data_IF_923987770726
#
_entry.id   IF_923987770726
#
_cell.length_a   1.000
_cell.length_b   1.000
_cell.length_c   1.000
_cell.angle_alpha   90.00
_cell.angle_beta   90.00
_cell.angle_gamma   90.00
#
_symmetry.space_group_name_H-M   'P 1'
#
loop_
_entity.id
_entity.type
_entity.pdbx_description
1 polymer ?
#
# COMPACT_ATOMS: atom_id res chain seq x y z
N UNK A 1 37.99 -8.37 73.60
CA UNK A 1 37.28 -7.86 74.05
C UNK A 1 37.14 -6.14 73.32
N UNK A 2 36.12 -5.83 71.71
CA UNK A 2 35.46 -6.16 71.00
C UNK A 2 34.87 -5.50 70.14
N UNK A 3 34.91 -6.48 68.99
CA UNK A 3 34.47 -5.97 67.41
C UNK A 3 33.94 -4.73 67.09
N UNK A 4 35.45 -4.51 66.23
CA UNK A 4 35.02 -3.90 64.53
C UNK A 4 33.76 -4.74 63.91
N UNK A 5 32.48 -3.94 63.79
CA UNK A 5 31.48 -4.88 62.54
C UNK A 5 31.74 -3.75 61.48
N UNK A 6 32.71 -4.61 60.41
CA UNK A 6 32.73 -4.21 59.26
C UNK A 6 31.14 -4.83 58.41
N UNK A 7 30.17 -3.85 57.94
CA UNK A 7 29.34 -3.94 57.82
C UNK A 7 29.49 -4.33 55.52
N UNK A 8 30.01 -5.47 55.38
CA UNK A 8 29.91 -6.14 54.33
C UNK A 8 28.53 -5.90 53.40
N UNK A 9 28.44 -5.02 51.97
CA UNK A 9 27.76 -5.67 51.80
C UNK A 9 26.97 -6.38 51.13
N UNK A 10 25.86 -7.11 51.15
CA UNK A 10 25.71 -8.51 50.28
C UNK A 10 25.89 -8.99 49.13
N UNK A 11 26.82 -9.96 48.79
CA UNK A 11 27.05 -9.68 47.33
C UNK A 11 25.66 -9.65 46.05
N UNK A 12 25.95 -8.92 45.67
CA UNK A 12 24.56 -8.62 44.38
C UNK A 12 24.37 -10.18 44.14
N UNK A 13 23.22 -10.31 43.72
CA UNK A 13 22.74 -11.85 43.33
C UNK A 13 23.31 -11.89 41.84
N UNK A 14 24.43 -12.37 41.37
CA UNK A 14 24.45 -12.70 39.59
C UNK A 14 23.39 -13.09 39.28
N UNK A 15 22.90 -12.59 38.79
CA UNK A 15 21.69 -13.05 38.33
C UNK A 15 22.36 -13.01 36.56
N UNK A 16 22.19 -13.76 36.20
CA UNK A 16 22.77 -14.79 34.67
C UNK A 16 22.36 -14.44 33.87
N UNK A 17 21.58 -12.82 33.65
CA UNK A 17 20.61 -12.51 33.08
C UNK A 17 21.48 -11.45 32.20
N UNK A 18 21.49 -11.30 30.92
CA UNK A 18 22.24 -10.44 29.71
C UNK A 18 21.63 -9.01 29.97
N UNK A 19 20.09 -9.06 30.35
CA UNK A 19 19.33 -7.78 30.30
C UNK A 19 19.23 -7.18 31.92
N UNK A 20 19.13 -5.35 31.93
CA UNK A 20 18.90 -5.43 32.85
C UNK A 20 17.24 -5.31 33.83
N UNK A 21 16.84 -6.11 34.65
CA UNK A 21 15.49 -6.38 35.00
C UNK A 21 14.30 -4.59 34.76
N UNK A 22 13.59 -5.31 34.49
CA UNK A 22 12.52 -3.80 34.09
C UNK A 22 12.20 -2.93 35.53
N UNK A 23 12.83 -1.69 35.32
CA UNK A 23 12.31 -0.45 36.38
C UNK A 23 11.18 -0.68 37.11
N UNK A 24 12.31 -0.67 38.60
CA UNK A 24 11.27 -0.68 39.66
C UNK A 24 9.75 -0.35 39.99
N UNK A 25 9.76 0.54 39.41
CA UNK A 25 8.09 1.61 38.99
C UNK A 25 7.24 1.03 38.33
N UNK A 26 7.99 0.19 37.64
CA UNK A 26 6.78 -0.64 36.48
C UNK A 26 6.02 -1.80 37.16
N UNK A 27 6.04 -1.87 38.74
CA UNK A 27 5.32 -2.78 39.43
C UNK A 27 3.78 -2.03 39.82
N UNK A 28 4.29 -0.69 39.73
CA UNK A 28 2.64 0.58 40.35
C UNK A 28 2.31 0.27 39.03
N UNK A 29 1.95 0.08 38.08
CA UNK A 29 1.20 -0.16 37.34
C UNK A 29 0.10 -1.07 37.25
N UNK A 30 -0.44 -1.00 38.32
CA UNK A 30 -1.98 -2.00 38.20
C UNK A 30 -3.07 -1.42 37.63
N UNK A 31 -4.27 -2.09 37.10
CA UNK A 31 -5.47 -2.18 36.65
C UNK A 31 -5.94 -1.04 37.81
N UNK A 32 -6.16 -1.59 39.17
CA UNK A 32 -6.57 -0.62 40.12
C UNK A 32 -5.47 0.75 40.66
N UNK A 33 -4.30 1.30 40.66
CA UNK A 33 -3.25 1.70 40.80
C UNK A 33 -3.95 3.23 39.91
N UNK A 34 -3.89 2.76 37.82
CA UNK A 34 -4.35 3.37 37.33
C UNK A 34 -5.49 3.80 37.23
N UNK A 35 -6.73 2.93 37.70
CA UNK A 35 -8.47 3.78 37.41
C UNK A 35 -8.06 4.71 39.32
N UNK A 36 -7.59 4.42 40.23
CA UNK A 36 -7.20 5.82 41.35
C UNK A 36 -6.52 6.61 41.03
N UNK A 37 -5.81 7.00 39.66
CA UNK A 37 -4.99 7.95 39.03
C UNK A 37 -3.81 8.32 40.06
N UNK A 38 -3.19 7.07 40.72
CA UNK A 38 -2.23 6.98 41.94
C UNK A 38 -1.10 6.81 40.55
N UNK A 39 -0.69 6.50 39.20
CA UNK A 39 0.14 5.97 38.31
C UNK A 39 0.29 7.51 37.92
N UNK A 40 1.63 7.87 37.58
CA UNK A 40 1.89 8.82 36.45
C UNK A 40 1.94 8.76 34.98
N UNK A 41 1.21 9.63 34.26
CA UNK A 41 0.75 9.25 32.68
C UNK A 41 2.23 9.06 32.04
N UNK A 42 2.45 8.52 30.95
CA UNK A 42 3.98 8.27 30.69
C UNK A 42 4.18 9.64 29.98
N UNK A 43 5.41 10.09 30.28
CA UNK A 43 6.08 11.55 29.78
C UNK A 43 5.78 11.97 28.98
N UNK A 44 5.64 13.08 28.09
CA UNK A 44 5.63 13.80 26.92
C UNK A 44 7.43 13.37 26.21
N UNK A 45 6.48 12.19 24.90
CA UNK A 45 7.48 12.32 23.80
C UNK A 45 8.63 13.83 23.86
N UNK A 46 9.82 13.37 24.08
CA UNK A 46 11.06 14.06 23.97
C UNK A 46 11.49 14.67 22.83
N UNK A 47 11.12 15.56 22.64
CA UNK A 47 11.90 16.15 20.87
C UNK A 47 13.12 16.45 20.59
N UNK A 48 13.73 16.62 21.74
CA UNK A 48 15.54 16.58 21.76
C UNK A 48 15.47 15.35 22.92
N UNK A 49 16.42 14.62 22.17
CA UNK A 49 17.39 13.61 22.83
C UNK A 49 19.01 13.12 22.61
N UNK A 50 19.38 12.66 23.04
CA UNK A 50 20.76 12.37 22.51
C UNK A 50 20.72 10.88 22.53
N UNK A 51 21.39 10.61 21.62
CA UNK A 51 21.70 9.19 20.93
C UNK A 51 23.73 9.31 20.75
N UNK A 52 23.85 8.25 20.83
CA UNK A 52 25.48 8.28 21.28
C UNK A 52 26.08 9.40 21.13
N UNK A 53 25.74 10.24 22.17
CA UNK A 53 26.66 11.49 22.71
C UNK A 53 26.43 12.99 21.77
N UNK A 54 25.44 12.74 20.38
CA UNK A 54 24.89 13.53 20.11
C UNK A 54 23.58 13.66 20.18
N UNK A 55 23.44 15.03 20.06
CA UNK A 55 21.78 15.58 20.65
C UNK A 55 21.08 15.54 19.25
N UNK A 56 19.85 15.35 19.35
CA UNK A 56 18.71 15.58 18.03
C UNK A 56 17.77 15.71 18.90
N UNK A 57 17.58 16.77 17.37
CA UNK A 57 16.23 18.07 17.68
C UNK A 57 15.13 17.51 16.43
N UNK A 58 13.71 16.67 17.02
CA UNK A 58 13.10 16.39 15.94
C UNK A 58 12.36 17.54 15.21
N UNK A 59 12.33 18.65 15.47
CA UNK A 59 11.28 19.89 15.43
C UNK A 59 12.30 20.78 14.15
N UNK A 60 13.61 20.44 14.52
CA UNK A 60 14.69 21.46 13.84
C UNK A 60 15.07 20.60 12.38
N UNK A 61 16.13 20.70 11.34
CA UNK A 61 16.44 20.54 10.07
C UNK A 61 16.87 18.79 10.42
N UNK A 62 16.30 18.13 9.57
CA UNK A 62 16.67 16.74 9.62
C UNK A 62 17.81 16.00 9.58
N UNK A 63 18.46 17.02 9.21
CA UNK A 63 20.22 16.63 9.48
C UNK A 63 20.84 18.29 9.84
N UNK A 64 21.73 17.80 10.54
CA UNK A 64 22.41 18.84 11.19
C UNK A 64 23.48 19.23 9.18
N UNK A 65 23.73 20.49 9.94
CA UNK A 65 24.76 20.97 8.38
C UNK A 65 26.00 20.99 8.65
N UNK A 66 26.65 20.59 7.49
CA UNK A 66 27.67 20.27 7.28
C UNK A 66 29.19 21.29 8.60
N UNK A 67 28.17 22.39 8.28
CA UNK A 67 29.09 23.64 8.88
C UNK A 67 28.99 23.65 10.65
N UNK A 68 27.86 23.29 11.20
CA UNK A 68 27.54 22.63 12.67
C UNK A 68 28.23 21.70 13.08
N UNK A 69 28.70 20.57 12.02
CA UNK A 69 29.57 19.15 12.40
C UNK A 69 30.91 20.28 12.03
N UNK A 70 31.03 21.14 11.94
CA UNK A 70 32.99 21.74 11.73
C UNK A 70 33.02 21.18 10.19
N UNK A 71 32.66 20.53 9.36
CA UNK A 71 32.97 20.57 7.97
C UNK A 71 32.87 21.24 6.77
N UNK A 72 33.68 21.65 6.48
CA UNK A 72 33.73 22.23 5.01
C UNK A 72 32.55 21.65 3.92
N UNK A 73 31.59 22.49 3.40
CA UNK A 73 30.71 22.13 2.50
C UNK A 73 31.32 22.46 0.88
N UNK A 74 30.99 21.09 0.14
CA UNK A 74 31.74 21.56 -1.06
C UNK A 74 31.26 21.08 -2.22
N UNK A 75 29.86 21.33 -1.79
CA UNK A 75 28.35 21.49 -2.68
C UNK A 75 27.57 22.82 -2.60
N UNK A 76 26.59 22.98 -3.86
CA UNK A 76 26.00 24.09 -3.62
C UNK A 76 24.73 23.40 -3.25
N UNK A 77 23.59 24.02 -1.94
CA UNK A 77 22.57 23.13 -1.90
C UNK A 77 21.01 23.58 -2.32
N UNK A 78 21.25 24.26 -3.05
CA UNK A 78 20.68 24.37 -4.00
C UNK A 78 20.57 23.79 -5.27
N UNK A 79 21.46 23.08 -5.44
CA UNK A 79 22.40 22.09 -7.02
C UNK A 79 21.06 20.94 -6.96
N UNK A 80 21.46 20.65 -8.54
CA UNK A 80 20.72 19.22 -8.34
C UNK A 80 22.25 18.29 -8.21
N UNK A 81 21.23 17.19 -6.72
CA UNK A 81 22.15 16.44 -6.01
C UNK A 81 22.61 15.99 -7.01
N UNK A 82 22.12 14.90 -8.25
CA UNK A 82 22.98 14.14 -8.95
C UNK A 82 24.09 14.54 -9.97
N UNK A 83 24.29 16.04 -10.15
CA UNK A 83 25.11 16.84 -10.42
C UNK A 83 26.02 17.10 -9.60
N UNK A 84 26.52 17.40 -8.38
CA UNK A 84 26.83 17.61 -7.72
C UNK A 84 27.55 16.55 -6.67
N UNK A 85 27.34 15.32 -6.74
CA UNK A 85 27.69 14.15 -6.32
C UNK A 85 28.50 13.37 -7.20
N UNK A 86 28.23 14.12 -8.59
CA UNK A 86 29.10 13.45 -9.58
C UNK A 86 30.40 14.31 -10.03
N UNK A 87 30.21 15.59 -9.53
CA UNK A 87 31.26 16.49 -9.69
C UNK A 87 32.37 15.96 -7.82
N UNK A 88 31.65 15.60 -7.05
CA UNK A 88 32.41 15.24 -5.72
C UNK A 88 32.96 13.60 -6.15
N UNK A 89 32.39 13.27 -6.61
CA UNK A 89 32.99 11.99 -7.12
C UNK A 89 34.02 11.77 -8.04
N UNK A 90 34.42 12.65 -9.23
CA UNK A 90 35.52 13.18 -9.96
C UNK A 90 36.22 13.71 -9.14
N UNK A 91 36.09 14.67 -7.97
CA UNK A 91 37.12 15.17 -7.85
C UNK A 91 38.16 14.37 -6.45
N UNK A 92 37.27 13.15 -6.16
CA UNK A 92 37.48 12.28 -5.13
C UNK A 92 38.48 11.21 -6.10
N UNK A 93 38.33 10.93 -7.20
CA UNK A 93 39.28 9.76 -8.01
C UNK A 93 40.50 10.57 -8.46
N UNK A 94 40.34 12.27 -8.66
CA UNK A 94 41.64 13.06 -8.95
C UNK A 94 42.41 13.22 -7.28
N UNK A 95 41.87 13.29 -6.53
CA UNK A 95 42.58 13.37 -5.12
C UNK A 95 43.13 11.85 -4.78
N UNK A 96 42.69 10.90 -4.88
CA UNK A 96 42.92 9.33 -4.89
C UNK A 96 44.37 9.51 -6.13
N UNK A 97 44.21 9.76 -7.28
CA UNK A 97 45.33 9.28 -8.03
C UNK A 97 46.30 10.35 -8.01
N UNK A 98 46.32 11.62 -7.22
CA UNK A 98 47.31 12.65 -6.33
C UNK A 98 48.23 11.80 -5.57
N UNK A 99 47.03 11.43 -4.76
CA UNK A 99 47.72 10.64 -3.51
C UNK A 99 48.33 9.37 -4.23
N UNK A 100 48.24 8.88 -5.19
CA UNK A 100 49.23 7.35 -5.48
C UNK A 100 50.13 8.53 -6.50
N UNK A 101 49.85 9.04 -6.87
CA UNK A 101 51.15 9.68 -7.45
C UNK A 101 52.48 10.27 -6.65
N UNK A 102 52.00 11.11 -5.23
CA UNK A 102 53.01 11.46 -3.88
C UNK A 102 53.38 10.07 -3.55
N UNK A 103 53.00 9.29 -3.31
CA UNK A 103 53.31 7.34 -2.76
C UNK A 103 54.25 6.98 -3.73
N UNK A 104 54.41 7.10 -4.90
CA UNK A 104 55.29 6.44 -5.99
C UNK A 104 56.74 7.80 -5.71
N UNK A 105 56.54 8.78 -5.94
CA UNK A 105 57.57 10.05 -5.88
C UNK A 105 58.20 10.06 -4.94
N UNK A 106 57.58 10.18 -3.65
CA UNK A 106 58.35 10.92 -2.42
C UNK A 106 57.38 9.91 -1.13
N UNK A 107 57.31 9.02 -0.76
CA UNK A 107 55.93 8.64 0.17
C UNK A 107 56.08 9.35 1.51
N UNK A 108 57.24 10.00 2.04
CA UNK A 108 57.53 10.30 3.48
C UNK A 108 57.17 12.13 3.09
N UNK A 109 56.68 12.70 1.91
CA UNK A 109 56.26 14.40 2.14
C UNK A 109 55.13 14.37 2.80
N UNK A 110 55.03 15.64 3.37
CA UNK A 110 53.49 16.28 4.45
C UNK A 110 52.32 16.50 3.36
N UNK A 111 52.01 16.57 1.80
CA UNK A 111 51.73 16.79 0.83
C UNK A 111 50.44 15.54 1.17
N UNK A 112 51.10 14.23 1.41
CA UNK A 112 50.30 12.94 1.22
C UNK A 112 49.25 13.13 2.84
N UNK A 113 49.62 13.54 3.83
CA UNK A 113 48.42 13.70 4.88
C UNK A 113 47.40 14.79 4.31
N UNK A 114 47.80 15.87 3.92
CA UNK A 114 46.81 17.02 3.20
C UNK A 114 45.92 15.96 2.21
N UNK A 115 46.18 15.19 1.15
CA UNK A 115 45.38 14.54 0.26
C UNK A 115 44.81 13.56 1.11
N UNK A 116 45.38 12.79 2.22
CA UNK A 116 44.33 12.10 2.91
C UNK A 116 43.03 13.04 3.33
N UNK A 117 43.26 13.99 4.14
CA UNK A 117 42.37 14.97 4.49
C UNK A 117 41.39 16.27 3.75
N UNK A 118 41.58 15.57 1.91
CA UNK A 118 41.17 16.06 1.20
C UNK A 118 39.93 14.65 0.91
N UNK A 119 40.65 13.80 1.21
CA UNK A 119 39.48 12.44 0.42
C UNK A 119 38.85 12.31 1.81
N UNK A 120 39.22 12.45 2.87
CA UNK A 120 38.07 12.14 4.46
C UNK A 120 36.74 13.29 4.47
N UNK A 121 37.64 14.50 3.64
CA UNK A 121 36.16 15.70 3.44
C UNK A 121 35.40 15.59 2.62
N UNK A 122 35.91 14.93 1.30
CA UNK A 122 35.34 14.77 0.03
C UNK A 122 33.93 13.26 0.29
N UNK A 123 34.41 12.67 1.29
CA UNK A 123 33.69 11.53 1.88
C UNK A 123 32.36 12.27 2.54
N UNK A 124 33.01 12.54 3.69
CA UNK A 124 31.91 13.64 4.40
C UNK A 124 30.86 13.97 3.81
N UNK A 125 31.45 14.70 2.95
CA UNK A 125 30.32 15.71 1.82
C UNK A 125 29.55 14.79 0.86
N UNK A 126 30.41 13.53 0.15
CA UNK A 126 28.88 12.67 -0.41
C UNK A 126 28.38 12.00 0.37
N UNK A 127 28.49 11.54 1.84
CA UNK A 127 27.68 10.97 3.01
C UNK A 127 26.58 11.73 3.09
N UNK A 128 27.23 13.02 3.44
CA UNK A 128 25.60 14.21 3.78
C UNK A 128 24.39 14.17 2.79
N UNK A 129 25.37 14.60 1.66
CA UNK A 129 24.28 14.55 -0.07
C UNK A 129 24.00 13.25 -0.36
N UNK A 130 24.26 12.00 0.40
CA UNK A 130 23.29 11.19 0.17
C UNK A 130 22.31 10.85 1.20
N UNK A 131 22.63 11.21 2.51
CA UNK A 131 21.38 11.61 3.41
C UNK A 131 20.66 12.34 3.21
N UNK A 132 21.08 13.83 2.54
CA UNK A 132 19.94 14.63 1.82
C UNK A 132 18.87 14.08 1.35
N UNK A 133 19.59 12.95 0.44
CA UNK A 133 18.48 12.40 -0.89
C UNK A 133 17.64 11.18 -0.02
N UNK A 134 17.69 10.82 1.17
CA UNK A 134 17.00 9.92 1.92
C UNK A 134 15.15 9.59 1.80
N UNK A 135 14.83 11.00 2.73
CA UNK A 135 13.86 11.09 1.98
C UNK A 135 13.00 11.20 0.84
N UNK A 136 13.85 11.80 -0.25
CA UNK A 136 13.23 12.00 -1.39
C UNK A 136 12.93 10.18 -1.79
N UNK A 137 14.04 9.51 -1.69
CA UNK A 137 14.19 7.96 -1.76
C UNK A 137 13.16 7.34 -1.79
N UNK A 138 12.83 7.53 -0.11
CA UNK A 138 11.50 7.13 0.64
C UNK A 138 10.29 7.39 -0.22
N UNK A 139 9.89 8.66 -0.24
CA UNK A 139 8.87 8.96 -0.96
C UNK A 139 8.41 8.19 -2.55
N UNK A 140 9.64 8.12 -3.11
CA UNK A 140 9.50 7.84 -4.38
C UNK A 140 9.44 5.91 -4.32
N UNK A 141 9.59 5.74 -3.71
CA UNK A 141 9.72 3.98 -3.41
C UNK A 141 8.14 3.61 -2.66
N UNK A 142 7.76 4.83 -1.72
CA UNK A 142 5.93 4.86 -1.42
C UNK A 142 5.39 5.25 -2.67
N UNK A 143 5.46 6.01 -3.43
CA UNK A 143 4.58 6.05 -4.47
C UNK A 143 5.12 4.47 -5.82
N UNK A 144 5.90 4.07 -5.80
CA UNK A 144 5.71 3.28 -6.70
C UNK A 144 5.26 2.10 -5.84
N UNK A 145 5.47 1.64 -4.16
CA UNK A 145 4.24 0.37 -4.15
C UNK A 145 3.00 0.87 -3.95
N UNK A 146 2.14 1.90 -3.66
CA UNK A 146 0.47 2.31 -3.65
C UNK A 146 0.35 2.46 -5.55
N UNK A 147 1.05 2.87 -6.14
CA UNK A 147 0.28 2.24 -7.78
C UNK A 147 0.74 1.06 -7.97
N UNK A 148 1.62 0.38 -7.77
CA UNK A 148 2.26 -1.65 -7.51
C UNK A 148 0.50 -2.21 -6.92
N UNK A 149 0.43 -1.53 -5.94
CA UNK A 149 -1.01 -2.51 -5.07
C UNK A 149 -2.16 -1.33 -5.77
N UNK A 150 -2.43 -0.27 -6.47
CA UNK A 150 -3.28 0.09 -6.82
C UNK A 150 -3.74 -1.12 -8.32
N UNK A 151 -2.78 -1.44 -8.84
CA UNK A 151 -2.56 -2.01 -10.14
C UNK A 151 -3.31 -3.64 -10.00
N UNK A 152 -2.01 -4.16 -9.12
CA UNK A 152 -3.24 -5.29 -8.21
C UNK A 152 -4.40 -5.66 -8.22
N UNK A 153 -5.05 -4.50 -7.18
CA UNK A 153 -6.41 -4.00 -7.02
C UNK A 153 -7.13 -4.38 -7.93
N UNK A 154 -6.61 -3.23 -8.76
CA UNK A 154 -7.41 -2.81 -10.07
C UNK A 154 -7.82 -4.63 -11.01
N UNK A 155 -6.43 -5.04 -11.43
CA UNK A 155 -6.57 -6.25 -12.17
C UNK A 155 -7.44 -7.44 -11.50
N UNK A 156 -7.46 -7.13 -9.98
CA UNK A 156 -8.20 -8.28 -9.30
C UNK A 156 -9.53 -8.13 -9.68
N UNK A 157 -10.21 -7.07 -8.87
CA UNK A 157 -11.66 -6.37 -9.09
C UNK A 157 -11.84 -6.76 -10.58
N UNK A 158 -11.24 -6.88 -11.52
CA UNK A 158 -11.55 -6.59 -13.18
C UNK A 158 -12.09 -8.00 -13.63
N UNK A 159 -10.89 -9.08 -12.90
CA UNK A 159 -10.90 -10.76 -12.79
C UNK A 159 -12.16 -11.16 -12.28
N UNK A 160 -12.31 -10.65 -10.98
CA UNK A 160 -13.42 -11.18 -9.82
C UNK A 160 -15.15 -10.19 -11.11
N UNK A 161 -15.00 -9.02 -11.26
CA UNK A 161 -15.90 -8.80 -11.80
C UNK A 161 -16.41 -9.50 -13.30
N UNK A 162 -15.61 -9.61 -14.16
CA UNK A 162 -15.76 -10.65 -15.24
C UNK A 162 -16.51 -12.14 -15.15
N UNK A 163 -15.63 -12.67 -14.04
CA UNK A 163 -16.14 -13.57 -13.58
C UNK A 163 -17.82 -14.28 -12.91
N UNK A 164 -17.82 -12.89 -12.59
CA UNK A 164 -19.35 -12.72 -11.98
C UNK A 164 -20.55 -12.44 -12.87
N UNK A 165 -19.83 -11.50 -13.84
CA UNK A 165 -20.80 -10.98 -15.17
C UNK A 165 -20.94 -12.90 -16.13
N UNK A 166 -19.58 -13.33 -15.85
CA UNK A 166 -20.08 -14.66 -17.02
C UNK A 166 -20.77 -15.33 -16.35
N UNK A 167 -20.70 -15.30 -14.92
CA UNK A 167 -22.13 -16.02 -14.11
C UNK A 167 -23.89 -15.92 -14.35
N UNK A 168 -23.99 -14.76 -14.03
CA UNK A 168 -24.99 -13.65 -14.20
C UNK A 168 -25.66 -13.72 -15.78
N UNK A 169 -24.24 -13.99 -16.79
CA UNK A 169 -24.88 -14.33 -18.40
C UNK A 169 -25.51 -15.52 -18.51
N UNK A 170 -24.81 -16.32 -17.92
CA UNK A 170 -25.52 -18.36 -17.88
C UNK A 170 -26.51 -18.22 -17.53
N UNK A 171 -26.93 -17.73 -16.04
CA UNK A 171 -27.97 -17.75 -15.71
C UNK A 171 -29.49 -16.89 -16.40
N UNK A 172 -29.08 -15.81 -17.23
CA UNK A 172 -29.94 -14.89 -17.78
C UNK A 172 -30.29 -15.98 -19.33
N UNK A 173 -29.29 -16.53 -19.87
CA UNK A 173 -29.81 -17.19 -20.85
C UNK A 173 -30.42 -18.60 -20.65
N UNK A 174 -29.76 -19.08 -19.24
CA UNK A 174 -30.66 -20.60 -19.06
C UNK A 174 -32.23 -19.78 -18.58
N UNK A 175 -32.75 -18.98 -18.26
CA UNK A 175 -33.89 -18.21 -17.92
C UNK A 175 -34.96 -18.60 -19.07
N UNK A 176 -34.17 -17.63 -19.94
CA UNK A 176 -34.52 -17.23 -21.20
C UNK A 176 -34.67 -18.45 -22.25
N UNK A 177 -33.95 -18.90 -22.28
CA UNK A 177 -34.47 -20.83 -22.56
C UNK A 177 -35.44 -21.60 -21.70
N UNK A 178 -35.64 -21.19 -20.66
CA UNK A 178 -37.04 -21.72 -19.85
C UNK A 178 -38.63 -20.78 -20.17
N UNK A 179 -38.27 -19.32 -20.43
CA UNK A 179 -39.37 -18.37 -21.22
C UNK A 179 -39.85 -19.06 -22.85
N UNK A 180 -38.81 -18.46 -23.42
CA UNK A 180 -39.00 -19.60 -24.82
C UNK A 180 -39.94 -21.15 -24.89
N UNK A 181 -39.40 -21.92 -24.02
CA UNK A 181 -40.09 -23.03 -23.84
C UNK A 181 -41.71 -23.47 -23.08
N UNK A 182 -41.76 -22.33 -21.96
CA UNK A 182 -43.59 -21.89 -21.65
C UNK A 182 -43.98 -21.32 -22.46
N UNK A 183 -43.19 -20.31 -23.23
CA UNK A 183 -44.15 -19.35 -24.52
C UNK A 183 -44.72 -20.39 -25.77
N UNK A 184 -44.04 -21.61 -26.27
CA UNK A 184 -44.26 -22.66 -27.03
C UNK A 184 -45.34 -23.59 -26.74
N UNK A 185 -44.68 -23.82 -25.36
CA UNK A 185 -46.16 -24.77 -25.00
C UNK A 185 -47.51 -23.77 -24.95
N UNK A 186 -47.17 -22.55 -24.66
CA UNK A 186 -48.96 -21.95 -24.33
C UNK A 186 -49.28 -21.87 -25.60
N UNK A 187 -48.57 -21.40 -26.86
CA UNK A 187 -48.92 -21.10 -28.10
C UNK A 187 -49.46 -22.97 -28.32
N UNK A 188 -48.71 -23.61 -28.41
CA UNK A 188 -49.75 -25.34 -28.71
C UNK A 188 -50.79 -25.38 -27.80
N UNK A 189 -51.04 -25.07 -26.44
CA UNK A 189 -52.30 -25.24 -25.96
C UNK A 189 -52.86 -24.58 -26.45
N UNK A 190 -53.06 -23.54 -27.00
CA UNK A 190 -53.92 -22.27 -27.54
C UNK A 190 -54.24 -22.91 -29.02
N UNK A 191 -53.88 -23.15 -29.69
CA UNK A 191 -53.04 -24.16 -31.30
C UNK A 191 -54.19 -25.32 -30.65
N UNK A 192 -54.08 -25.65 -29.85
CA UNK A 192 -55.03 -27.32 -29.64
C UNK A 192 -56.64 -26.79 -29.12
N UNK A 193 -56.51 -25.64 -28.38
CA UNK A 193 -57.69 -25.11 -28.37
C UNK A 193 -58.77 -24.81 -28.94
N UNK A 194 -57.70 -24.08 -30.14
CA UNK A 194 -58.60 -23.73 -31.29
C UNK A 194 -59.25 -24.55 -32.19
N UNK A 195 -58.21 -26.24 -32.59
CA UNK A 195 -58.45 -27.41 -33.21
C UNK A 195 -59.33 -27.83 -32.17
N UNK A 196 -59.90 -27.56 -31.07
CA UNK A 196 -61.00 -28.14 -30.59
C UNK A 196 -62.43 -27.59 -31.36
N UNK A 197 -62.36 -28.31 -32.19
CA UNK A 197 -63.84 -28.48 -32.63
C UNK A 197 -64.74 -28.70 -31.78
N UNK A 198 -66.15 -28.18 -30.93
CA UNK A 198 -67.13 -29.45 -30.56
C UNK A 198 -68.26 -30.02 -31.52
N UNK A 199 -67.82 -31.44 -31.75
CA UNK A 199 -68.68 -32.37 -32.47
C UNK A 199 -70.03 -32.12 -32.31
N UNK A 200 -70.78 -32.08 -33.63
CA UNK A 200 -71.95 -31.51 -33.57
C UNK A 200 -72.92 -32.50 -33.38
N UNK A 201 -73.37 -32.93 -32.02
CA UNK A 201 -74.02 -34.06 -31.54
C UNK A 201 -74.76 -33.83 -30.69
N UNK A 202 -75.68 -32.26 -30.16
CA UNK A 202 -76.26 -32.06 -29.13
C UNK A 202 -77.60 -31.66 -29.61
N UNK A 203 -78.71 -32.09 -29.34
CA UNK A 203 -79.81 -31.55 -30.22
C UNK A 203 -80.46 -30.43 -29.87
N UNK A 204 -80.62 -29.20 -31.10
CA UNK A 204 -81.23 -27.92 -30.42
C UNK A 204 -82.66 -28.32 -29.88
N UNK A 205 -82.52 -26.72 -28.62
CA UNK A 205 -84.43 -27.03 -28.13
C UNK A 205 -84.91 -26.27 -29.07
N UNK A 206 -86.08 -25.93 -28.75
CA UNK A 206 -86.77 -25.34 -29.79
C UNK A 206 -87.44 -23.93 -30.02
N UNK A 207 -87.33 -23.40 -30.94
CA UNK A 207 -87.71 -22.11 -30.33
C UNK A 207 -88.75 -21.47 -30.14
N UNK A 208 -88.69 -19.90 -29.07
CA UNK A 208 -89.55 -19.16 -28.75
C UNK A 208 -89.81 -19.44 -27.32
N UNK A 209 -89.45 -18.61 -26.50
CA UNK A 209 -90.75 -17.77 -25.90
C UNK A 209 -89.85 -16.37 -25.33
N UNK A 210 -90.04 -15.64 -25.94
CA UNK A 210 -90.25 -14.49 -25.50
C UNK A 210 -88.60 -13.75 -24.89
N UNK A 211 -88.12 -13.08 -25.44
CA UNK A 211 -87.79 -11.13 -25.77
C UNK A 211 -87.50 -10.34 -24.74
N UNK A 212 -85.98 -10.55 -25.83
CA UNK A 212 -85.16 -8.97 -26.26
C UNK A 212 -85.08 -7.72 -25.06
N UNK A 213 -83.66 -7.14 -24.81
CA UNK A 213 -83.71 -5.92 -24.31
C UNK A 213 -83.51 -5.60 -22.99
N UNK A 214 -81.85 -4.87 -22.96
CA UNK A 214 -81.62 -4.17 -22.51
C UNK A 214 -80.10 -4.14 -21.99
N UNK A 215 -79.18 -3.33 -23.09
CA UNK A 215 -77.57 -3.07 -22.59
C UNK A 215 -76.98 -2.33 -21.77
N UNK A 216 -76.58 -2.07 -20.77
CA UNK A 216 -75.68 -1.68 -19.44
C UNK A 216 -74.04 -2.05 -19.88
N UNK A 217 -73.63 -0.76 -20.18
CA UNK A 217 -72.07 -0.77 -20.18
C UNK A 217 -71.39 -0.66 -18.96
N UNK A 218 -69.99 -0.91 -18.93
CA UNK A 218 -69.03 -0.59 -18.25
C UNK A 218 -67.88 -0.42 -18.59
N UNK A 219 -67.68 0.63 -18.42
CA UNK A 219 -66.35 1.31 -17.95
C UNK A 219 -64.70 0.92 -18.76
N UNK A 220 -64.18 1.83 -18.82
CA UNK A 220 -62.95 1.38 -19.79
C UNK A 220 -61.90 2.12 -19.02
N UNK A 221 -61.33 1.20 -18.14
CA UNK A 221 -60.01 1.37 -17.36
C UNK A 221 -58.26 1.49 -18.10
N UNK A 222 -58.34 3.03 -18.54
CA UNK A 222 -56.92 3.02 -19.07
C UNK A 222 -55.85 3.21 -17.99
N UNK A 223 -54.91 1.96 -18.11
CA UNK A 223 -53.49 2.18 -17.73
C UNK A 223 -52.59 2.13 -18.56
N UNK A 224 -52.51 3.80 -18.50
CA UNK A 224 -51.36 4.40 -19.35
C UNK A 224 -49.56 4.18 -18.26
N UNK A 225 -49.04 3.48 -19.70
CA UNK A 225 -47.55 2.70 -19.18
C UNK A 225 -46.88 3.97 -19.09
N UNK A 226 -45.47 4.14 -18.37
CA UNK A 226 -44.47 5.56 -18.61
C UNK A 226 -43.32 4.56 -19.63
N UNK A 227 -43.46 5.70 -20.42
CA UNK A 227 -42.31 5.79 -21.38
C UNK A 227 -41.08 6.20 -20.60
N UNK A 228 -40.08 5.32 -21.38
CA UNK A 228 -38.68 5.59 -20.54
C UNK A 228 -37.73 6.05 -22.16
N UNK A 229 -37.35 6.94 -22.51
CA UNK A 229 -36.51 6.69 -23.48
C UNK A 229 -35.38 6.45 -22.70
N UNK A 230 -34.70 5.75 -23.93
CA UNK A 230 -33.30 4.72 -24.37
C UNK A 230 -31.95 6.31 -24.24
N UNK A 231 -31.66 6.75 -23.35
CA UNK A 231 -30.33 7.30 -23.81
C UNK A 231 -28.92 6.29 -23.72
N UNK A 232 -28.68 6.13 -24.92
CA UNK A 232 -27.53 5.41 -24.47
C UNK A 232 -25.93 6.11 -24.48
N UNK A 233 -25.04 6.08 -23.86
CA UNK A 233 -23.94 6.00 -23.00
C UNK A 233 -22.30 5.02 -23.54
N UNK A 234 -21.39 5.60 -24.68
CA UNK A 234 -20.87 4.74 -24.88
C UNK A 234 -19.56 4.11 -24.03
N UNK A 235 -18.88 2.97 -23.98
CA UNK A 235 -18.06 2.67 -23.57
C UNK A 235 -16.82 2.56 -23.91
N UNK A 236 -15.82 2.63 -23.17
CA UNK A 236 -14.37 2.68 -24.22
C UNK A 236 -13.91 1.59 -24.43
N UNK A 237 -12.92 1.59 -25.34
CA UNK A 237 -12.31 0.47 -26.27
C UNK A 237 -11.41 -0.19 -24.76
N UNK A 238 -11.44 -1.84 -24.71
CA UNK A 238 -10.21 -2.41 -24.28
C UNK A 238 -8.92 -2.15 -24.90
N UNK A 239 -7.70 -1.63 -24.41
CA UNK A 239 -6.49 -1.84 -24.51
C UNK A 239 -5.95 -3.44 -24.32
N UNK A 240 -5.40 -3.99 -25.39
CA UNK A 240 -5.06 -4.89 -25.14
C UNK A 240 -3.52 -4.90 -24.26
N UNK A 241 -3.29 -6.15 -23.30
CA UNK A 241 -2.00 -6.46 -22.78
C UNK A 241 -1.62 -7.62 -22.40
N UNK A 242 -1.00 -8.19 -23.19
CA UNK A 242 0.03 -9.53 -23.52
C UNK A 242 0.12 -10.20 -22.51
N UNK A 243 -0.28 -11.25 -22.48
CA UNK A 243 -0.31 -12.75 -21.66
C UNK A 243 0.67 -12.68 -20.92
N UNK A 244 0.73 -12.63 -19.17
CA UNK A 244 1.07 -13.73 -18.63
C UNK A 244 2.54 -13.59 -18.17
N UNK A 245 3.25 -13.16 -16.94
CA UNK A 245 4.32 -13.53 -16.45
C UNK A 245 3.57 -13.33 -14.71
N UNK A 246 3.22 -14.46 -14.04
CA UNK A 246 2.68 -14.46 -12.74
C UNK A 246 4.23 -14.72 -11.61
N UNK A 247 4.68 -13.63 -11.43
CA UNK A 247 5.47 -13.51 -10.34
C UNK A 247 5.13 -13.67 -9.38
N UNK A 248 5.68 -14.94 -9.04
CA UNK A 248 5.35 -16.01 -7.55
C UNK A 248 6.61 -14.77 -6.42
N UNK A 249 6.13 -14.35 -5.56
CA UNK A 249 6.75 -14.10 -4.24
C UNK A 249 8.61 -14.27 -4.36
N UNK A 250 8.41 -15.04 -4.85
CA UNK A 250 10.42 -15.78 -5.00
C UNK A 250 11.30 -15.21 -6.21
N UNK A 251 10.20 -14.78 -7.30
CA UNK A 251 11.44 -14.64 -8.34
C UNK A 251 11.41 -13.25 -8.29
N UNK A 252 11.94 -12.19 -7.07
CA UNK A 252 13.00 -11.06 -7.33
C UNK A 252 14.39 -11.49 -7.46
N UNK A 253 14.56 -12.14 -8.65
CA UNK A 253 16.05 -12.89 -8.18
C UNK A 253 16.49 -10.86 -8.94
N UNK A 254 17.41 -10.46 -8.27
CA UNK A 254 18.06 -9.22 -8.35
C UNK A 254 18.49 -8.56 -7.02
N UNK A 255 18.53 -8.70 -6.14
CA UNK A 255 19.11 -8.33 -4.30
C UNK A 255 19.65 -9.08 -3.86
N UNK A 256 20.02 -10.25 -3.71
CA UNK A 256 21.23 -11.13 -2.90
C UNK A 256 22.42 -10.26 -2.59
N UNK A 257 22.55 -9.85 -1.32
CA UNK A 257 24.31 -9.50 -0.59
C UNK A 257 24.42 -7.87 -0.82
N UNK A 258 23.83 -6.85 -0.75
CA UNK A 258 24.66 -5.97 -0.84
C UNK A 258 24.10 -4.59 0.59
N UNK A 259 23.11 -4.95 1.31
CA UNK A 259 22.67 -4.20 1.90
C UNK A 259 22.60 -4.97 3.77
N UNK A 260 23.45 -6.22 3.78
CA UNK A 260 23.72 -6.46 5.00
C UNK A 260 25.70 -6.19 5.15
N UNK A 261 26.00 -5.13 4.64
CA UNK A 261 27.79 -4.95 5.09
C UNK A 261 27.66 -3.62 4.92
N UNK A 262 26.68 -2.62 4.74
CA UNK A 262 27.36 -1.00 4.84
C UNK A 262 26.45 -0.64 5.89
N UNK A 263 26.77 -1.23 7.34
CA UNK A 263 26.90 -0.32 8.97
C UNK A 263 28.12 0.37 8.86
N UNK A 264 28.18 1.51 8.64
CA UNK A 264 29.10 2.56 9.06
C UNK A 264 28.29 3.83 9.80
N UNK A 265 29.02 4.28 11.21
CA UNK A 265 28.58 4.86 11.92
C UNK A 265 29.04 6.75 10.95
#
# INVERSE_FOLDING_TARGET
MSSQSGTGNPPLPQNVNLFPPPPIFAECYTSENISKGLVLPPPPVPTKFEVFGETFDLEGALLPSLTDTGCQQLYSASGNWRSELLKLNRSLIAAFLDLIEILIKCPDNEERIEKIETIRTLFINIHHLINEYRPVQARDTLRQLIKHQNLEITVKFFEFFSLKIGSCLRVTEKLNKYTETGTAALETLNNALRSFTFDETIPKPPPNCFEENEAMEIGNGKIISPIVQTTQLPLPKPVELLTGVRLMRRDIGGAPQILSKFQFF
#
